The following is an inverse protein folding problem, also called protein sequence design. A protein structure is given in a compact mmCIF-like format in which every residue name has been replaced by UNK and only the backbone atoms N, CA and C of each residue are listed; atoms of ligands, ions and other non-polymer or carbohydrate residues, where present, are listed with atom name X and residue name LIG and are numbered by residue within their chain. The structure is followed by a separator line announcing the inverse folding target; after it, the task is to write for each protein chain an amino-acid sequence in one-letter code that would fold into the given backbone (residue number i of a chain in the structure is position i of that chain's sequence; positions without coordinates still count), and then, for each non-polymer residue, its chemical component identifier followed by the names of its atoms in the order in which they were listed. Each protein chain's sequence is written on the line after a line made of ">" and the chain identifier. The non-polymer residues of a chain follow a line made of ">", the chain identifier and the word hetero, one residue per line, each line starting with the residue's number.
data_IF_946842066877
#
_entry.id   IF_946842066877
#
_cell.length_a   1.000
_cell.length_b   1.000
_cell.length_c   1.000
_cell.angle_alpha   90.00
_cell.angle_beta   90.00
_cell.angle_gamma   90.00
#
_symmetry.space_group_name_H-M   'P 1'
#
loop_
_entity.id
_entity.type
_entity.pdbx_description
1 polymer ?
#
# COMPACT_ATOMS: atom_id res chain seq x y z
N UNK A 1 11.71 -41.33 46.39
CA UNK A 1 10.59 -41.51 44.75
C UNK A 1 10.10 -39.95 44.97
N UNK A 2 9.21 -39.35 45.61
CA UNK A 2 8.37 -38.26 45.50
C UNK A 2 9.07 -37.29 44.82
N UNK A 3 9.91 -37.15 45.29
CA UNK A 3 10.67 -35.63 45.25
C UNK A 3 11.12 -36.03 43.03
N UNK A 4 11.47 -37.00 43.27
CA UNK A 4 12.57 -36.97 41.59
C UNK A 4 11.59 -37.36 40.59
N UNK A 5 10.14 -37.32 41.39
CA UNK A 5 9.14 -37.97 40.42
C UNK A 5 8.86 -35.88 40.34
N UNK A 6 8.45 -35.69 41.10
CA UNK A 6 8.25 -34.09 41.05
C UNK A 6 9.13 -33.30 40.25
N UNK A 7 10.43 -33.18 40.52
CA UNK A 7 10.82 -32.76 39.44
C UNK A 7 11.18 -33.30 37.98
N UNK A 8 10.88 -34.49 38.04
CA UNK A 8 10.97 -35.19 36.13
C UNK A 8 9.30 -34.51 35.56
N UNK A 9 8.34 -34.32 36.49
CA UNK A 9 7.06 -33.61 35.65
C UNK A 9 7.24 -32.50 35.98
N UNK A 10 7.63 -31.84 36.79
CA UNK A 10 8.20 -30.05 36.28
C UNK A 10 8.83 -30.15 34.99
N UNK A 11 10.09 -30.27 35.09
CA UNK A 11 10.85 -30.83 33.68
C UNK A 11 9.90 -30.51 32.43
N UNK A 12 9.00 -31.88 32.61
CA UNK A 12 8.56 -32.35 31.51
C UNK A 12 7.43 -30.99 31.33
N UNK A 13 7.12 -30.51 31.89
CA UNK A 13 6.19 -29.21 32.20
C UNK A 13 6.94 -28.06 31.05
N UNK A 14 8.04 -27.57 31.99
CA UNK A 14 8.64 -26.50 31.95
C UNK A 14 9.16 -26.56 30.15
N UNK A 15 9.43 -27.95 29.57
CA UNK A 15 9.78 -28.12 28.38
C UNK A 15 8.92 -28.02 27.59
N UNK A 16 7.52 -28.86 28.01
CA UNK A 16 6.42 -28.43 27.06
C UNK A 16 6.05 -26.79 26.54
N UNK A 17 5.96 -26.00 27.87
CA UNK A 17 5.87 -24.54 28.02
C UNK A 17 6.99 -23.86 26.97
N UNK A 18 8.18 -24.07 27.06
CA UNK A 18 9.15 -23.28 26.09
C UNK A 18 8.92 -23.86 25.07
N UNK A 19 8.62 -24.96 24.40
CA UNK A 19 8.54 -25.32 23.22
C UNK A 19 7.67 -24.64 22.48
N UNK A 20 6.17 -24.61 23.50
CA UNK A 20 4.99 -24.00 23.13
C UNK A 20 5.31 -22.26 22.88
N UNK A 21 5.98 -22.00 23.69
CA UNK A 21 6.25 -20.56 23.12
C UNK A 21 7.35 -20.42 22.24
N UNK A 22 8.50 -21.14 22.21
CA UNK A 22 9.21 -21.24 21.21
C UNK A 22 8.44 -21.47 19.28
N UNK A 23 7.32 -22.00 19.51
CA UNK A 23 6.45 -22.05 18.30
C UNK A 23 5.66 -20.75 17.72
N UNK A 24 5.35 -20.00 19.08
CA UNK A 24 4.65 -18.84 18.88
C UNK A 24 5.62 -17.40 18.60
N UNK A 25 6.89 -17.34 18.90
CA UNK A 25 7.99 -16.80 18.34
C UNK A 25 8.31 -17.24 17.16
N UNK A 26 8.48 -18.16 16.75
CA UNK A 26 8.82 -18.71 15.38
C UNK A 26 7.73 -18.24 14.18
N UNK A 27 6.19 -18.32 14.41
CA UNK A 27 5.13 -17.46 13.84
C UNK A 27 5.43 -15.91 13.69
N UNK A 28 5.53 -15.49 15.11
CA UNK A 28 5.66 -14.35 15.09
C UNK A 28 6.98 -13.71 13.91
N UNK A 29 7.80 -14.23 14.11
CA UNK A 29 9.21 -13.77 13.50
C UNK A 29 8.74 -14.05 11.87
N UNK A 30 8.05 -15.26 11.55
CA UNK A 30 7.46 -15.64 10.24
C UNK A 30 6.26 -14.61 10.13
N UNK A 31 5.49 -14.38 10.48
CA UNK A 31 4.96 -12.81 9.90
C UNK A 31 5.15 -11.83 9.76
N UNK A 32 6.18 -11.39 10.18
CA UNK A 32 7.13 -9.93 10.24
C UNK A 32 8.37 -10.06 9.45
N UNK A 33 8.77 -11.18 9.06
CA UNK A 33 9.74 -11.43 8.01
C UNK A 33 9.38 -10.84 6.58
N UNK A 34 10.05 -9.47 6.34
CA UNK A 34 10.60 -8.97 4.95
C UNK A 34 11.17 -9.86 3.86
N UNK A 35 10.38 -10.36 2.78
CA UNK A 35 11.20 -10.84 1.52
C UNK A 35 11.16 -9.23 0.85
N UNK A 36 12.53 -9.21 0.70
CA UNK A 36 13.09 -7.81 0.16
C UNK A 36 13.26 -8.93 -0.97
N UNK A 37 12.86 -8.55 -2.42
CA UNK A 37 13.43 -8.46 -3.84
C UNK A 37 13.88 -6.89 -4.77
N UNK A 38 15.17 -7.36 -5.58
CA UNK A 38 15.45 -6.50 -6.24
C UNK A 38 14.37 -5.55 -7.07
N UNK A 39 14.62 -4.47 -6.93
CA UNK A 39 13.67 -3.75 -8.24
C UNK A 39 14.66 -4.29 -9.66
N UNK A 40 13.42 -4.29 -10.47
CA UNK A 40 13.61 -4.94 -12.09
C UNK A 40 13.33 -4.38 -12.66
N UNK A 41 14.14 -3.56 -14.01
CA UNK A 41 14.06 -2.49 -14.73
C UNK A 41 13.64 -1.06 -13.91
N UNK A 42 13.74 0.03 -14.72
CA UNK A 42 13.58 1.16 -14.53
C UNK A 42 12.55 2.42 -15.75
N UNK A 43 12.52 3.32 -15.32
CA UNK A 43 11.62 4.03 -16.19
C UNK A 43 12.40 3.91 -17.56
N UNK A 44 13.49 4.15 -17.36
CA UNK A 44 14.57 4.41 -18.70
C UNK A 44 14.27 3.22 -19.89
N UNK A 45 13.90 1.88 -19.38
CA UNK A 45 13.49 0.99 -20.06
C UNK A 45 13.01 1.23 -20.97
N UNK A 46 11.59 1.77 -20.75
CA UNK A 46 10.62 2.59 -21.62
C UNK A 46 10.46 3.95 -21.59
N UNK A 47 11.51 3.64 -22.17
CA UNK A 47 12.12 5.28 -22.62
C UNK A 47 11.16 6.37 -21.79
N UNK A 48 10.93 6.64 -20.53
CA UNK A 48 10.55 7.84 -19.64
C UNK A 48 11.55 8.33 -19.06
N UNK A 49 11.90 9.54 -18.74
CA UNK A 49 12.62 10.36 -18.10
C UNK A 49 11.84 10.05 -16.44
N UNK A 50 12.65 10.28 -15.77
CA UNK A 50 12.86 10.47 -14.47
C UNK A 50 13.61 10.40 -13.68
N UNK A 51 13.71 10.79 -12.27
CA UNK A 51 14.49 11.61 -10.93
C UNK A 51 14.36 10.25 -9.95
N UNK A 52 15.65 9.80 -9.83
CA UNK A 52 15.70 9.16 -8.18
C UNK A 52 15.40 9.83 -7.52
N UNK A 53 14.14 9.78 -6.60
CA UNK A 53 14.03 10.26 -5.67
C UNK A 53 14.76 9.80 -3.87
N UNK A 54 14.73 10.30 -3.06
CA UNK A 54 15.72 9.90 -1.65
C UNK A 54 14.60 10.62 -0.72
N UNK A 55 13.75 9.82 -0.02
CA UNK A 55 13.18 10.85 0.92
C UNK A 55 13.27 10.62 2.58
N UNK A 56 12.99 10.83 3.76
CA UNK A 56 12.54 10.39 4.91
C UNK A 56 11.51 10.41 6.01
N UNK A 57 11.52 9.37 6.39
CA UNK A 57 9.82 9.21 7.27
C UNK A 57 10.48 10.05 8.17
N UNK A 58 9.46 9.99 9.17
CA UNK A 58 9.06 10.91 9.95
C UNK A 58 10.20 10.40 11.27
N UNK A 59 10.31 8.64 11.34
CA UNK A 59 11.08 8.03 12.30
C UNK A 59 12.73 7.56 11.38
N UNK A 60 12.87 8.63 10.56
CA UNK A 60 13.99 8.56 9.74
C UNK A 60 14.66 7.95 8.83
N UNK A 61 13.77 6.74 8.57
CA UNK A 61 13.81 5.60 7.65
C UNK A 61 13.87 5.87 6.28
N UNK A 62 15.06 6.02 5.43
CA UNK A 62 15.30 6.49 4.19
C UNK A 62 14.46 5.94 2.98
N UNK A 63 13.88 6.49 2.47
CA UNK A 63 13.26 5.25 1.42
C UNK A 63 13.78 6.09 -0.07
N UNK A 64 13.53 5.00 -0.81
CA UNK A 64 14.01 5.78 -2.25
C UNK A 64 12.75 5.30 -3.00
N UNK A 65 12.89 6.19 -4.34
CA UNK A 65 11.66 6.13 -5.06
C UNK A 65 11.93 6.37 -7.01
N UNK A 66 11.13 6.56 -7.34
CA UNK A 66 11.17 7.12 -8.73
C UNK A 66 9.92 8.28 -8.79
N UNK A 67 10.72 9.48 -8.87
CA UNK A 67 9.66 10.55 -9.82
C UNK A 67 9.76 10.73 -11.10
N UNK A 68 8.34 10.55 -11.95
CA UNK A 68 7.82 10.83 -13.47
C UNK A 68 7.33 12.02 -13.61
N UNK A 69 7.93 12.80 -14.70
CA UNK A 69 7.20 14.37 -14.56
C UNK A 69 6.52 14.05 -16.54
N UNK A 70 5.39 14.01 -16.31
CA UNK A 70 4.73 14.52 -17.32
C UNK A 70 4.78 16.00 -17.92
N UNK A 71 4.76 16.64 -18.90
CA UNK A 71 4.68 18.13 -19.23
C UNK A 71 3.84 18.85 -19.56
N UNK A 72 2.51 17.80 -19.36
CA UNK A 72 0.76 18.34 -19.18
C UNK A 72 0.17 17.34 -17.96
N UNK A 73 1.13 17.14 -16.69
CA UNK A 73 0.28 16.79 -15.69
C UNK A 73 -1.10 17.41 -15.32
N UNK A 74 -2.16 16.41 -15.53
CA UNK A 74 -3.62 17.01 -14.80
C UNK A 74 -3.30 16.40 -13.56
N UNK A 75 -3.20 15.63 -12.88
CA UNK A 75 -2.86 14.50 -11.61
C UNK A 75 -1.51 13.83 -10.88
N UNK A 76 -1.01 13.98 -10.36
CA UNK A 76 0.06 13.46 -9.60
C UNK A 76 -0.77 11.40 -9.33
N UNK A 77 -0.27 10.70 -9.45
CA UNK A 77 -0.50 9.15 -9.54
C UNK A 77 0.69 8.62 -8.28
N UNK A 78 0.36 8.69 -6.77
CA UNK A 78 1.06 7.72 -5.82
C UNK A 78 1.07 6.56 -6.28
N UNK A 79 2.24 5.92 -6.76
CA UNK A 79 1.98 4.23 -6.54
C UNK A 79 2.31 3.66 -5.20
N UNK A 80 1.38 2.70 -4.38
CA UNK A 80 1.77 2.38 -3.16
C UNK A 80 2.21 0.61 -3.25
N UNK A 81 2.96 -0.19 -3.77
CA UNK A 81 3.26 -1.56 -4.09
C UNK A 81 2.55 -2.19 -3.00
N UNK A 82 2.17 -3.32 -3.42
CA UNK A 82 2.09 -4.81 -2.70
C UNK A 82 3.24 -4.95 -1.45
N UNK A 83 2.62 -5.86 -0.34
CA UNK A 83 3.63 -6.24 0.65
C UNK A 83 4.55 -6.83 0.32
N UNK A 84 5.04 -7.96 -0.86
CA UNK A 84 6.21 -8.84 -0.91
C UNK A 84 6.92 -8.04 -2.11
N UNK A 85 6.12 -6.86 -2.86
CA UNK A 85 6.72 -6.34 -3.80
C UNK A 85 7.62 -5.14 -4.00
N UNK A 86 7.99 -4.39 -5.01
CA UNK A 86 8.59 -3.22 -5.35
C UNK A 86 7.99 -2.23 -6.06
N UNK A 87 8.49 -0.95 -6.01
CA UNK A 87 8.06 0.04 -7.47
C UNK A 87 8.11 -0.11 -8.88
N UNK A 88 8.79 -1.28 -8.94
CA UNK A 88 8.38 -2.14 -10.12
C UNK A 88 8.37 -3.36 -9.88
N UNK A 89 7.42 -3.82 -9.57
CA UNK A 89 6.99 -5.31 -9.32
C UNK A 89 6.59 -6.27 -11.12
N UNK A 90 7.51 -6.85 -11.29
CA UNK A 90 7.72 -7.25 -12.90
C UNK A 90 6.03 -8.09 -12.62
N UNK A 91 5.42 -9.07 -11.43
CA UNK A 91 4.20 -9.46 -11.29
C UNK A 91 3.27 -9.26 -11.44
N UNK A 92 3.29 -7.87 -11.42
CA UNK A 92 1.93 -7.03 -11.15
C UNK A 92 1.88 -5.91 -12.77
N UNK A 93 3.18 -6.26 -13.00
CA UNK A 93 3.39 -5.02 -14.68
C UNK A 93 3.42 -3.16 -13.64
N UNK A 94 3.76 -3.38 -12.40
CA UNK A 94 3.88 -1.86 -12.39
C UNK A 94 4.53 -0.66 -12.99
N UNK A 95 5.38 -1.15 -13.41
CA UNK A 95 6.75 -0.43 -14.01
C UNK A 95 5.89 -0.15 -15.48
N UNK A 96 5.26 -0.73 -16.26
CA UNK A 96 4.33 -0.76 -17.33
C UNK A 96 3.54 0.28 -17.43
N UNK A 97 2.45 0.35 -16.10
CA UNK A 97 1.01 0.71 -15.85
C UNK A 97 1.61 1.87 -15.62
N UNK A 98 2.86 2.21 -14.69
CA UNK A 98 3.37 3.33 -14.70
C UNK A 98 4.04 4.35 -15.93
N UNK A 99 4.35 4.09 -16.71
CA UNK A 99 4.52 4.24 -17.86
C UNK A 99 3.35 4.51 -18.66
N UNK A 100 2.27 4.01 -18.83
CA UNK A 100 0.84 4.43 -19.32
C UNK A 100 0.58 5.81 -18.82
N UNK A 101 0.27 5.10 -17.42
CA UNK A 101 -0.12 6.94 -16.49
C UNK A 101 0.86 7.91 -17.44
N UNK A 102 1.51 7.91 -17.26
CA UNK A 102 2.86 9.16 -17.68
C UNK A 102 2.58 9.34 -19.14
N UNK A 103 2.08 8.59 -20.07
CA UNK A 103 2.24 8.79 -21.35
C UNK A 103 0.69 9.39 -21.59
N UNK A 104 -0.13 9.22 -20.74
CA UNK A 104 -1.69 9.99 -20.89
C UNK A 104 -1.96 11.00 -19.65
N UNK A 105 -0.45 11.88 -19.47
CA UNK A 105 -0.45 13.34 -18.84
C UNK A 105 -0.77 13.56 -17.05
N UNK A 106 -0.10 12.23 -17.18
CA UNK A 106 -0.03 12.40 -15.18
C UNK A 106 1.81 12.21 -14.80
N UNK A 107 1.62 12.88 -13.47
CA UNK A 107 2.76 12.72 -13.38
C UNK A 107 2.50 11.37 -12.10
N UNK A 108 3.97 10.76 -11.84
CA UNK A 108 4.01 9.43 -11.14
C UNK A 108 5.03 9.36 -10.35
N UNK A 109 4.82 8.93 -8.99
CA UNK A 109 5.60 9.12 -7.96
C UNK A 109 5.47 7.26 -7.41
N UNK A 110 6.29 6.61 -7.72
CA UNK A 110 6.62 5.31 -7.28
C UNK A 110 7.67 5.03 -6.63
N UNK A 111 7.60 4.51 -4.94
CA UNK A 111 8.45 4.12 -4.20
C UNK A 111 8.27 2.99 -3.56
N UNK A 112 9.41 2.39 -3.07
CA UNK A 112 10.06 1.29 -2.40
C UNK A 112 9.40 1.64 -0.82
N UNK A 113 8.56 0.86 -0.05
CA UNK A 113 8.16 0.60 1.13
C UNK A 113 9.07 0.35 2.15
N UNK A 114 9.53 0.42 3.26
CA UNK A 114 10.50 -0.08 4.12
C UNK A 114 10.53 -1.34 4.26
N UNK A 115 11.96 -1.73 4.43
CA UNK A 115 12.58 -3.21 4.05
C UNK A 115 11.83 -3.89 2.81
N UNK A 116 11.68 -3.25 1.29
CA UNK A 116 11.69 -3.59 0.41
C UNK A 116 12.17 -3.10 -0.53
N UNK A 117 12.88 -3.31 -2.08
CA UNK A 117 13.99 -2.99 -2.93
C UNK A 117 14.84 -2.22 -2.45
N UNK A 118 15.26 -0.97 -3.04
CA UNK A 118 16.06 -0.21 -2.27
C UNK A 118 16.12 0.88 -1.25
N UNK A 119 14.32 0.78 -0.57
CA UNK A 119 14.17 1.08 0.56
C UNK A 119 15.29 0.89 1.77
N UNK A 120 15.59 1.45 3.34
CA UNK A 120 16.23 1.43 4.34
C UNK A 120 15.26 0.00 5.21
N UNK A 121 15.75 -0.36 5.98
CA UNK A 121 14.36 -1.36 6.74
C UNK A 121 14.96 -2.57 6.50
N UNK A 122 14.36 -3.55 7.76
CA UNK A 122 15.09 -5.14 7.37
C UNK A 122 13.92 -5.90 7.90
N UNK A 123 12.38 -5.80 8.13
CA UNK A 123 11.21 -6.54 8.90
C UNK A 123 10.34 -5.51 8.56
N UNK A 124 8.92 -6.20 8.00
CA UNK A 124 7.36 -6.19 8.22
C UNK A 124 7.23 -5.80 9.68
N UNK A 125 6.37 -4.38 9.62
CA UNK A 125 5.58 -4.07 10.83
C UNK A 125 4.32 -4.55 10.56
N UNK A 126 3.63 -5.03 9.60
CA UNK A 126 2.71 -5.35 9.76
C UNK A 126 1.42 -4.36 9.72
N UNK A 127 2.12 -2.91 8.83
CA UNK A 127 1.30 -1.69 8.71
C UNK A 127 1.42 -0.86 9.69
N UNK A 128 1.96 -1.03 11.03
CA UNK A 128 2.48 -0.53 12.05
C UNK A 128 3.28 1.30 11.78
N UNK A 129 4.06 1.00 11.11
CA UNK A 129 5.38 1.82 10.92
C UNK A 129 5.17 2.09 8.98
N UNK A 130 5.07 1.02 8.52
CA UNK A 130 4.97 1.69 6.92
C UNK A 130 4.00 2.65 6.47
N UNK A 131 2.67 2.45 7.07
CA UNK A 131 1.80 4.17 6.84
C UNK A 131 2.49 5.45 7.46
N UNK A 132 3.68 5.23 7.99
CA UNK A 132 4.92 6.47 7.92
C UNK A 132 5.13 6.90 6.44
N UNK A 133 5.90 5.67 5.61
CA UNK A 133 6.18 5.36 4.18
C UNK A 133 5.23 6.25 3.48
N UNK A 134 3.87 5.94 3.33
CA UNK A 134 2.91 6.34 2.82
C UNK A 134 2.56 8.18 2.66
N UNK A 135 2.91 8.60 4.18
CA UNK A 135 2.79 9.79 4.76
C UNK A 135 3.91 10.48 4.42
N UNK A 136 4.90 10.11 4.00
CA UNK A 136 6.52 10.46 3.61
C UNK A 136 5.82 10.91 2.61
N UNK A 137 5.77 10.02 1.65
CA UNK A 137 5.80 9.71 0.39
C UNK A 137 4.35 11.18 -0.32
N UNK A 138 3.78 11.40 0.40
CA UNK A 138 2.42 12.38 0.30
C UNK A 138 2.75 13.82 0.74
N UNK A 139 4.06 13.95 1.96
CA UNK A 139 4.63 14.84 2.03
C UNK A 139 5.65 15.32 1.35
N UNK A 140 6.27 14.69 0.80
CA UNK A 140 7.12 14.55 -0.59
C UNK A 140 6.30 15.61 -2.08
N UNK A 141 5.61 14.76 -1.92
CA UNK A 141 4.71 14.91 -3.28
C UNK A 141 4.27 16.99 -2.81
N UNK A 142 3.41 16.84 -1.81
CA UNK A 142 3.30 17.90 -1.53
C UNK A 142 3.68 19.27 -1.99
N UNK A 143 5.50 19.16 -1.44
CA UNK A 143 6.99 19.80 -2.07
C UNK A 143 6.83 20.07 -3.21
N UNK A 144 7.24 18.94 -3.80
CA UNK A 144 7.43 18.46 -5.13
C UNK A 144 6.06 19.46 -5.86
N UNK A 145 5.34 18.89 -5.99
CA UNK A 145 4.03 19.55 -7.03
C UNK A 145 2.68 19.89 -6.30
N UNK A 146 2.94 21.09 -5.50
CA UNK A 146 1.83 21.53 -4.22
C UNK A 146 0.58 21.72 -4.91
N UNK A 147 0.18 22.23 -6.36
CA UNK A 147 -0.84 22.63 -6.81
C UNK A 147 -1.62 21.17 -7.60
N UNK A 148 -0.86 19.62 -8.00
CA UNK A 148 -1.61 18.70 -8.67
C UNK A 148 -2.07 17.99 -7.33
N UNK A 149 -3.54 17.66 -8.02
CA UNK A 149 -4.35 16.80 -7.49
C UNK A 149 -3.72 15.29 -7.37
N UNK A 150 -3.65 14.57 -6.01
CA UNK A 150 -3.27 13.37 -5.62
C UNK A 150 -4.24 12.67 -5.86
N UNK A 151 -3.81 11.22 -6.58
CA UNK A 151 -4.48 9.94 -6.33
C UNK A 151 -3.65 9.30 -5.82
N UNK A 152 -4.15 8.00 -5.01
CA UNK A 152 -3.55 6.76 -4.30
C UNK A 152 -3.93 5.67 -5.08
N UNK A 153 -2.73 4.97 -5.99
CA UNK A 153 -3.07 3.80 -6.46
C UNK A 153 -2.33 2.71 -6.07
N UNK A 154 -2.82 2.10 -5.16
CA UNK A 154 -2.47 1.25 -3.56
C UNK A 154 -2.86 -0.61 -4.25
N UNK A 155 -2.10 -1.50 -4.15
CA UNK A 155 -2.07 -2.81 -4.48
C UNK A 155 -1.53 -3.56 -3.35
N UNK A 156 -2.85 -4.88 -2.99
CA UNK A 156 -3.00 -5.35 -1.91
C UNK A 156 -2.52 -4.90 -0.41
N UNK A 157 -1.39 -4.95 0.12
CA UNK A 157 -1.33 -4.01 1.49
C UNK A 157 -0.80 -2.82 1.28
N UNK A 158 -0.73 -2.40 0.14
CA UNK A 158 -0.02 -0.87 -0.24
C UNK A 158 -1.75 -0.20 -0.46
N UNK A 159 -2.46 -1.03 -0.96
CA UNK A 159 -4.33 -0.25 -1.10
C UNK A 159 -4.66 -0.32 0.29
N UNK A 160 -4.12 -1.34 1.36
CA UNK A 160 -5.08 -1.12 2.76
C UNK A 160 -4.01 0.40 3.06
N UNK A 161 -2.58 0.71 3.04
CA UNK A 161 -2.15 2.23 2.91
C UNK A 161 -2.32 3.04 2.59
N UNK A 162 -3.03 2.86 1.54
CA UNK A 162 -3.48 4.02 0.86
C UNK A 162 -4.96 4.66 1.23
N UNK A 163 -5.72 3.54 1.73
CA UNK A 163 -6.98 3.56 2.21
C UNK A 163 -7.28 4.38 3.47
N UNK A 164 -6.18 3.17 4.52
CA UNK A 164 -5.71 4.19 6.22
C UNK A 164 -5.03 5.48 5.77
N UNK A 165 -4.40 5.55 4.91
CA UNK A 165 -3.74 7.47 4.84
C UNK A 165 -4.81 8.55 4.32
N UNK A 166 -5.92 8.02 3.61
CA UNK A 166 -6.52 9.16 3.09
C UNK A 166 -7.13 10.00 3.79
N UNK A 167 -7.94 9.41 5.23
CA UNK A 167 -9.04 10.67 6.00
C UNK A 167 -7.89 11.66 6.47
N UNK A 168 -6.93 11.41 6.62
CA UNK A 168 -5.75 12.51 7.12
C UNK A 168 -5.36 13.67 6.17
N UNK A 169 -5.61 13.37 5.14
CA UNK A 169 -5.25 14.03 4.12
C UNK A 169 -6.13 14.63 2.85
N UNK A 170 -6.21 16.16 3.14
CA UNK A 170 -7.09 17.00 2.39
C UNK A 170 -6.78 17.63 0.90
N UNK A 171 -5.84 16.56 0.46
CA UNK A 171 -5.34 16.97 -0.91
C UNK A 171 -5.26 15.74 -1.89
N UNK A 172 -5.65 14.42 -1.40
CA UNK A 172 -6.35 13.45 -2.21
C UNK A 172 -7.76 13.52 -3.01
N UNK A 173 -7.58 13.78 -4.33
CA UNK A 173 -8.88 13.54 -5.29
C UNK A 173 -9.35 12.33 -4.92
N UNK A 174 -9.10 11.08 -5.33
CA UNK A 174 -9.44 10.02 -4.80
C UNK A 174 -8.45 8.51 -4.63
N UNK A 175 -9.33 7.45 -4.39
CA UNK A 175 -8.45 5.92 -4.46
C UNK A 175 -8.51 5.41 -5.32
N UNK A 176 -7.36 4.64 -6.06
CA UNK A 176 -7.69 2.94 -6.84
C UNK A 176 -7.14 2.29 -5.64
N UNK A 177 -7.90 1.05 -5.14
CA UNK A 177 -7.48 0.09 -4.15
C UNK A 177 -7.81 -0.99 -5.33
N UNK A 178 -6.13 -1.96 -5.58
CA UNK A 178 -6.44 -3.02 -5.95
C UNK A 178 -6.28 -4.30 -5.13
N UNK A 179 -6.97 -4.99 -5.00
CA UNK A 179 -7.14 -6.05 -3.81
C UNK A 179 -6.88 -6.10 -2.44
N UNK A 180 -7.68 -4.77 -1.92
CA UNK A 180 -7.10 -4.49 -0.72
C UNK A 180 -7.26 -5.17 0.35
N UNK A 181 -6.61 -4.94 1.35
CA UNK A 181 -6.84 -5.67 2.45
C UNK A 181 -7.73 -4.89 3.28
N UNK A 182 -8.74 -5.53 4.15
CA UNK A 182 -9.38 -4.65 5.05
C UNK A 182 -9.32 -4.72 6.98
N UNK A 183 -8.21 -5.70 6.65
CA UNK A 183 -7.69 -6.06 8.24
C UNK A 183 -6.57 -6.40 8.25
N UNK A 184 -5.49 -6.50 8.29
CA UNK A 184 -4.26 -7.53 7.95
C UNK A 184 -4.22 -8.59 9.31
N UNK A 185 -4.91 -8.34 10.27
CA UNK A 185 -5.32 -9.30 11.59
C UNK A 185 -5.77 -10.13 10.95
N UNK A 186 -6.95 -10.39 9.98
CA UNK A 186 -8.03 -11.04 9.55
C UNK A 186 -7.13 -11.81 8.36
N UNK A 187 -6.54 -11.06 7.27
CA UNK A 187 -5.79 -11.38 6.31
C UNK A 187 -4.74 -12.48 6.82
N UNK A 188 -3.78 -12.86 8.31
CA UNK A 188 -2.90 -13.51 8.38
C UNK A 188 -3.65 -14.40 9.57
N UNK A 189 -5.38 -14.36 9.69
CA UNK A 189 -5.33 -15.54 10.50
C UNK A 189 -6.42 -16.37 9.15
N UNK A 190 -6.79 -15.79 8.01
CA UNK A 190 -7.07 -16.27 7.21
C UNK A 190 -5.86 -17.54 6.66
N UNK A 191 -4.86 -16.96 6.16
CA UNK A 191 -3.69 -17.29 5.63
C UNK A 191 -3.06 -18.97 7.14
N UNK A 192 -3.16 -18.05 8.04
CA UNK A 192 -2.90 -19.16 9.25
C UNK A 192 -4.10 -19.98 9.95
N UNK A 193 -5.44 -20.04 9.00
CA UNK A 193 -6.49 -20.97 9.62
C UNK A 193 -6.53 -21.97 10.56
N UNK A 194 -5.09 -22.88 10.56
CA UNK A 194 -4.87 -23.79 10.99
C UNK A 194 -4.26 -24.03 12.28
N UNK A 195 -3.29 -22.61 12.37
CA UNK A 195 -3.15 -22.59 14.05
C UNK A 195 -3.97 -22.59 14.80
N UNK A 196 -4.17 -23.21 15.91
CA UNK A 196 -5.28 -23.04 17.27
C UNK A 196 -4.70 -21.38 17.56
N UNK A 197 -6.39 -20.89 18.14
CA UNK A 197 -6.48 -19.17 18.67
C UNK A 197 -5.40 -18.98 19.24
N UNK A 198 -5.28 -19.42 20.54
CA UNK A 198 -4.74 -19.43 21.67
C UNK A 198 -3.23 -19.15 21.23
N UNK A 199 -2.82 -19.83 20.18
CA UNK A 199 -1.35 -19.74 19.59
C UNK A 199 -0.82 -18.81 18.38
N UNK A 200 -2.00 -18.55 17.99
CA UNK A 200 -2.26 -17.50 16.61
C UNK A 200 -2.34 -15.96 17.59
N UNK A 201 -2.89 -15.43 18.82
CA UNK A 201 -2.60 -14.67 19.77
C UNK A 201 -1.37 -14.59 20.50
N UNK A 202 -1.34 -15.84 20.65
CA UNK A 202 0.44 -15.70 21.63
C UNK A 202 1.73 -15.01 20.73
N UNK A 203 1.14 -15.32 19.08
CA UNK A 203 2.46 -15.21 18.04
C UNK A 203 2.27 -13.77 17.62
N UNK A 204 0.74 -13.10 18.12
CA UNK A 204 0.56 -11.96 17.37
C UNK A 204 0.94 -10.72 18.58
N UNK A 205 0.87 -11.46 20.12
CA UNK A 205 1.67 -10.57 20.71
C UNK A 205 2.66 -10.64 20.75
N UNK A 206 3.91 -11.86 20.61
CA UNK A 206 4.93 -11.85 20.09
C UNK A 206 5.45 -11.03 18.97
N UNK A 207 4.77 -10.89 18.23
CA UNK A 207 5.15 -10.20 16.90
C UNK A 207 5.01 -8.68 17.54
N UNK A 208 4.45 -8.10 17.95
CA UNK A 208 4.30 -6.78 18.89
C UNK A 208 5.77 -6.34 19.96
N UNK A 209 5.14 -7.34 20.78
CA UNK A 209 6.41 -7.11 21.38
C UNK A 209 7.59 -7.25 20.99
N UNK A 210 8.39 -8.52 20.61
CA UNK A 210 9.85 -8.61 20.11
C UNK A 210 10.18 -7.59 18.93
N UNK A 211 9.16 -7.24 18.08
CA UNK A 211 9.41 -6.93 16.76
C UNK A 211 8.85 -5.85 16.37
N UNK A 212 8.04 -5.17 17.22
CA UNK A 212 7.16 -3.62 17.03
C UNK A 212 5.92 -4.01 16.21
N UNK A 213 5.14 -4.77 15.66
CA UNK A 213 4.62 -5.43 14.78
C UNK A 213 2.95 -5.37 15.38
N UNK A 214 2.51 -4.59 15.51
CA UNK A 214 1.10 -4.29 15.80
C UNK A 214 -0.28 -5.17 14.55
N UNK A 215 -0.41 -6.12 14.98
CA UNK A 215 -1.39 -6.64 13.77
C UNK A 215 -2.66 -6.08 13.65
N UNK A 216 -3.13 -5.64 14.99
CA UNK A 216 -4.29 -4.61 14.59
C UNK A 216 -4.16 -3.01 14.41
N UNK A 217 -3.06 -2.48 13.91
CA UNK A 217 -2.73 -1.31 13.46
C UNK A 217 -2.73 -0.72 12.18
N UNK A 218 -2.83 -1.81 11.57
CA UNK A 218 -3.49 -1.33 9.55
C UNK A 218 -5.25 -1.92 9.98
N UNK A 219 -6.19 -1.81 9.98
CA UNK A 219 -7.23 -1.86 9.85
C UNK A 219 -8.26 -0.80 8.60
N UNK A 220 -8.26 -1.16 7.36
CA UNK A 220 -8.75 0.01 6.85
C UNK A 220 -10.25 -0.08 7.00
N UNK A 221 -10.94 -0.84 7.19
CA UNK A 221 -12.18 -1.09 7.97
C UNK A 221 -13.09 -0.15 8.65
N UNK A 222 -12.04 0.41 9.35
CA UNK A 222 -12.13 1.01 10.98
C UNK A 222 -12.46 2.72 10.31
N UNK A 223 -11.67 2.66 9.18
CA UNK A 223 -11.47 3.77 8.35
C UNK A 223 -12.13 4.52 7.33
N UNK A 224 -12.30 3.32 6.33
CA UNK A 224 -12.96 3.65 5.61
C UNK A 224 -14.27 4.34 5.63
N UNK A 225 -15.44 4.80 6.45
CA UNK A 225 -16.39 5.84 6.16
C UNK A 225 -16.31 7.04 6.83
N UNK A 226 -14.92 7.33 7.23
CA UNK A 226 -14.01 8.40 7.15
C UNK A 226 -13.73 9.08 5.86
N UNK A 227 -13.76 8.44 4.54
CA UNK A 227 -13.24 9.07 3.30
C UNK A 227 -14.70 9.59 2.52
N UNK A 228 -14.50 10.76 2.43
CA UNK A 228 -15.03 11.85 1.20
C UNK A 228 -14.59 11.47 0.02
N UNK A 229 -13.42 10.95 -0.47
CA UNK A 229 -13.08 11.16 -1.63
C UNK A 229 -13.48 9.91 -2.50
N UNK A 230 -13.95 9.74 -4.10
CA UNK A 230 -14.48 8.75 -4.03
C UNK A 230 -12.94 7.44 -4.34
N UNK A 231 -13.30 6.19 -4.38
CA UNK A 231 -12.84 5.23 -3.89
C UNK A 231 -12.89 4.06 -5.26
N UNK A 232 -12.30 3.69 -6.05
CA UNK A 232 -12.22 2.55 -7.18
C UNK A 232 -11.58 1.29 -6.18
N UNK A 233 -12.80 0.75 -6.12
CA UNK A 233 -12.66 -1.07 -5.98
C UNK A 233 -12.24 -1.68 -7.10
N UNK A 234 -10.59 -2.58 -7.06
CA UNK A 234 -11.00 -3.40 -8.21
C UNK A 234 -10.64 -4.98 -7.50
N UNK A 235 -10.87 -6.04 -7.38
CA UNK A 235 -10.27 -6.85 -7.13
C UNK A 235 -11.18 -8.23 -8.07
N UNK A 236 -9.77 -9.47 -8.11
CA UNK A 236 -10.38 -10.61 -8.40
C UNK A 236 -11.31 -11.65 -8.01
N UNK A 237 -12.25 -12.11 -8.44
CA UNK A 237 -13.02 -13.19 -7.50
C UNK A 237 -12.47 -14.86 -7.04
N UNK A 238 -11.92 -14.71 -7.92
CA UNK A 238 -10.81 -15.89 -7.36
C UNK A 238 -9.56 -15.70 -6.36
N UNK A 239 -9.29 -14.56 -6.38
CA UNK A 239 -7.76 -14.00 -5.54
C UNK A 239 -7.88 -15.07 -4.64
N UNK A 240 -6.31 -15.58 -4.29
CA UNK A 240 -5.89 -16.69 -2.98
C UNK A 240 -4.93 -16.21 -2.07
N UNK A 241 -4.42 -14.87 -2.60
CA UNK A 241 -3.97 -14.10 -1.43
C UNK A 241 -4.39 -13.24 -0.80
N UNK A 242 -5.96 -12.27 -0.97
CA UNK A 242 -6.36 -11.76 -0.48
C UNK A 242 -7.81 -11.98 -0.61
N UNK A 243 -8.69 -12.41 -0.26
CA UNK A 243 -10.33 -13.19 -0.52
C UNK A 243 -11.34 -11.88 -1.03
N UNK A 244 -11.79 -12.34 -1.59
CA UNK A 244 -13.06 -10.90 -2.25
C UNK A 244 -13.67 -10.17 -1.02
N UNK A 245 -13.92 -10.63 0.00
CA UNK A 245 -14.43 -9.80 1.00
C UNK A 245 -13.96 -9.57 1.74
N UNK A 246 -12.81 -9.32 1.86
CA UNK A 246 -11.86 -8.01 2.18
C UNK A 246 -12.38 -6.94 1.68
N UNK A 247 -12.61 -7.14 0.15
CA UNK A 247 -12.94 -5.61 -0.91
C UNK A 247 -14.49 -5.36 -0.75
N UNK A 248 -14.97 -6.38 -0.47
CA UNK A 248 -16.58 -6.15 -0.52
C UNK A 248 -17.19 -5.79 0.98
N UNK A 249 -16.48 -6.04 2.18
CA UNK A 249 -16.47 -5.38 3.32
C UNK A 249 -16.14 -3.97 3.29
N UNK A 250 -14.70 -3.81 2.88
CA UNK A 250 -14.57 -2.19 2.63
C UNK A 250 -15.88 -1.61 2.00
N UNK A 251 -16.23 -1.63 0.57
CA UNK A 251 -17.05 -1.50 -0.13
C UNK A 251 -18.46 -0.84 0.89
N UNK A 252 -18.99 -2.21 1.63
CA UNK A 252 -19.97 -2.00 2.31
C UNK A 252 -20.11 -0.97 3.64
N UNK A 253 -18.83 -0.77 4.23
CA UNK A 253 -18.63 -0.15 5.12
C UNK A 253 -18.67 1.41 4.89
N UNK A 254 -17.66 1.75 3.30
CA UNK A 254 -17.94 3.16 2.88
C UNK A 254 -19.27 3.67 2.98
N UNK A 255 -19.17 4.68 3.91
CA UNK A 255 -20.40 5.69 4.01
C UNK A 255 -20.71 6.46 2.21
N UNK A 256 -19.13 6.61 1.36
CA UNK A 256 -19.50 7.38 -0.12
C UNK A 256 -20.23 6.92 -0.73
N UNK A 257 -21.01 7.39 -1.51
CA UNK A 257 -21.87 6.95 -2.40
C UNK A 257 -20.92 6.63 -4.23
N UNK A 258 -19.69 7.49 -3.96
CA UNK A 258 -18.73 7.67 -4.74
C UNK A 258 -17.70 6.69 -5.35
N UNK A 259 -18.14 5.79 -4.22
CA UNK A 259 -17.57 4.33 -4.54
C UNK A 259 -17.57 3.49 -5.70
N UNK A 260 -17.06 2.83 -6.32
CA UNK A 260 -17.09 1.74 -7.07
C UNK A 260 -16.39 0.32 -7.02
N UNK A 261 -17.33 -0.66 -7.37
CA UNK A 261 -16.41 -1.92 -6.91
C UNK A 261 -16.81 -2.47 -8.35
N UNK A 262 -15.17 -3.01 -8.75
CA UNK A 262 -15.23 -3.57 -10.31
C UNK A 262 -14.36 -5.02 -9.92
N UNK A 263 -15.55 -5.70 -9.91
CA UNK A 263 -14.85 -7.22 -9.58
C UNK A 263 -14.80 -7.85 -11.10
N UNK A 264 -13.68 -8.49 -11.22
CA UNK A 264 -12.95 -8.97 -12.59
C UNK A 264 -13.39 -10.81 -12.54
N UNK A 265 -14.57 -11.19 -12.83
CA UNK A 265 -15.18 -12.48 -12.75
C UNK A 265 -14.36 -13.45 -13.36
N UNK A 266 -13.30 -13.44 -14.47
CA UNK A 266 -12.71 -14.71 -15.31
C UNK A 266 -11.50 -14.18 -14.60
N UNK A 267 -10.78 -13.20 -14.10
CA UNK A 267 -9.11 -13.43 -13.18
C UNK A 267 -8.91 -14.40 -11.73
N UNK A 268 -8.03 -14.80 -11.99
CA UNK A 268 -7.59 -15.67 -10.52
C UNK A 268 -6.34 -14.95 -10.37
N UNK A 269 -5.94 -13.85 -10.45
CA UNK A 269 -4.67 -13.49 -10.29
C UNK A 269 -4.56 -12.55 -8.99
N UNK A 270 -3.66 -11.94 -8.36
CA UNK A 270 -3.58 -11.02 -7.49
C UNK A 270 -2.72 -9.77 -8.12
N UNK A 271 -3.40 -8.89 -7.65
CA UNK A 271 -3.06 -7.10 -8.82
C UNK A 271 -2.43 -7.59 -9.87
N UNK A 272 -2.61 -8.48 -10.63
CA UNK A 272 -2.19 -8.61 -11.93
C UNK A 272 -2.86 -8.79 -13.34
N UNK A 273 -4.20 -8.15 -13.05
CA UNK A 273 -5.21 -8.07 -14.21
C UNK A 273 -5.08 -7.52 -15.51
N UNK A 274 -3.71 -6.13 -14.52
CA UNK A 274 -3.18 -5.08 -15.92
C UNK A 274 -2.21 -5.98 -16.85
N UNK A 275 -1.43 -7.40 -16.62
CA UNK A 275 -0.71 -7.85 -17.50
C UNK A 275 -1.83 -8.54 -18.37
N UNK A 276 -2.74 -8.90 -18.16
CA UNK A 276 -3.61 -9.86 -19.15
C UNK A 276 -4.35 -8.81 -20.10
N UNK A 277 -4.63 -7.60 -19.26
CA UNK A 277 -5.90 -6.81 -19.73
C UNK A 277 -5.51 -5.19 -19.52
N UNK A 278 -3.86 -5.09 -20.29
CA UNK A 278 -3.95 -3.64 -19.93
C UNK A 278 -4.31 -2.50 -20.41
N UNK A 279 -5.18 -2.61 -21.81
CA UNK A 279 -6.03 -1.23 -21.74
C UNK A 279 -7.17 -1.07 -21.21
N UNK A 280 -7.92 -2.21 -20.93
CA UNK A 280 -9.13 -2.23 -20.55
C UNK A 280 -8.91 -1.55 -18.80
N UNK A 281 -7.92 -2.00 -18.16
CA UNK A 281 -7.15 -2.05 -16.64
C UNK A 281 -6.96 -0.21 -16.68
N UNK A 282 -6.03 -0.02 -17.37
CA UNK A 282 -5.90 1.89 -17.54
C UNK A 282 -7.40 2.70 -18.22
N UNK A 283 -7.82 2.24 -19.11
CA UNK A 283 -8.96 2.88 -19.33
C UNK A 283 -10.13 3.17 -18.40
N UNK A 284 -10.11 2.28 -17.57
CA UNK A 284 -11.04 1.88 -15.93
C UNK A 284 -10.65 3.10 -15.66
N UNK A 285 -9.30 2.55 -14.97
CA UNK A 285 -8.13 3.77 -13.65
C UNK A 285 -9.08 4.56 -14.62
N UNK A 286 -8.34 5.42 -15.07
CA UNK A 286 -8.18 6.76 -16.38
C UNK A 286 -9.76 7.52 -16.18
N UNK A 287 -10.89 6.90 -16.26
CA UNK A 287 -12.29 7.25 -16.53
C UNK A 287 -12.21 7.75 -14.65
N UNK A 288 -12.06 6.95 -14.00
CA UNK A 288 -12.34 6.84 -12.53
C UNK A 288 -11.20 8.69 -11.90
N UNK A 289 -9.69 8.24 -12.29
CA UNK A 289 -9.64 9.82 -12.11
C UNK A 289 -10.05 10.87 -13.02
N UNK A 290 -10.59 10.83 -13.81
CA UNK A 290 -10.90 12.28 -14.63
C UNK A 290 -12.54 12.69 -13.78
N UNK A 291 -12.49 11.45 -13.54
CA UNK A 291 -14.52 11.64 -12.56
C UNK A 291 -13.82 12.66 -11.14
N UNK A 292 -13.16 11.94 -10.82
CA UNK A 292 -12.56 12.57 -9.57
C UNK A 292 -12.27 13.65 -9.05
N UNK A 293 -10.71 14.18 -9.87
CA UNK A 293 -10.30 15.46 -10.59
C UNK A 293 -10.84 16.29 -10.58
N UNK A 294 -11.19 17.52 -9.83
CA UNK A 294 -12.03 19.20 -10.08
C UNK A 294 -11.68 19.40 -11.14
N UNK A 295 -12.47 19.81 -12.45
CA UNK A 295 -12.10 20.43 -13.79
C UNK A 295 -11.69 21.82 -13.08
N UNK A 296 -12.13 22.21 -11.70
CA UNK A 296 -11.15 24.28 -11.89
C UNK A 296 -10.24 23.22 -11.10
N UNK A 297 -9.22 22.68 -10.81
CA UNK A 297 -7.95 22.05 -10.75
C UNK A 297 -7.33 21.84 -12.17
N UNK A 298 -8.04 21.32 -13.15
CA UNK A 298 -7.32 20.97 -14.62
C UNK A 298 -7.10 22.58 -15.27
N UNK A 299 -7.42 23.69 -15.03
CA UNK A 299 -6.86 24.97 -15.45
C UNK A 299 -6.03 25.32 -15.38
N UNK A 300 -4.54 25.44 -15.87
CA UNK A 300 -3.66 26.30 -15.70
C UNK A 300 -3.41 27.66 -15.35
N UNK A 301 -3.70 28.32 -13.83
CA UNK A 301 -3.68 29.33 -13.38
C UNK A 301 -2.66 30.43 -14.46
N UNK A 302 -2.93 31.19 -15.28
CA UNK A 302 -2.02 32.26 -15.89
C UNK A 302 -1.19 32.72 -14.81
N UNK A 303 0.00 32.70 -15.53
CA UNK A 303 1.58 33.14 -14.51
C UNK A 303 1.49 34.78 -13.66
N UNK A 304 0.98 34.70 -12.77
CA UNK A 304 0.90 36.54 -12.08
C UNK A 304 2.09 36.85 -12.02
N UNK A 305 3.54 36.51 -12.63
CA UNK A 305 4.62 36.94 -12.67
C UNK A 305 4.45 38.36 -14.14
N UNK A 306 3.85 37.98 -14.60
CA UNK A 306 4.24 39.23 -15.55
C UNK A 306 3.55 40.58 -15.55
N UNK A 307 2.37 40.76 -14.44
CA UNK A 307 1.85 42.17 -14.16
C UNK A 307 2.50 42.92 -13.36
N UNK A 308 3.85 43.14 -13.08
CA UNK A 308 4.25 44.24 -12.61
C UNK A 308 5.70 44.82 -13.08
N UNK A 309 5.57 44.55 -14.49
CA UNK A 309 6.43 45.05 -15.63
C UNK A 309 5.90 46.59 -16.47
N UNK A 310 5.01 46.78 -15.80
CA UNK A 310 4.02 47.72 -16.69
C UNK A 310 3.47 49.25 -16.18
N UNK A 311 4.08 49.20 -14.97
CA UNK A 311 3.92 50.93 -14.04
C UNK A 311 5.22 51.34 -13.39
N UNK A 312 6.37 51.61 -14.62
CA UNK A 312 7.16 52.42 -14.70
C UNK A 312 7.49 53.16 -16.00
N UNK A 313 7.01 54.34 -16.73
CA UNK A 313 7.53 54.81 -17.50
C UNK A 313 6.37 56.03 -17.45
#
# INVERSE_FOLDING_TARGET
>A
MAVLAFLITFAVLLIGVLGYVGVAVYFADTFTRSKRRRVQGTPADLGLRFQDVQFLTSDRMRLNGWFMESPVARATILFVHDGDGTRADADQGLLQLQADYVRRGFNVFAFDLRGRGESAGRRDHLGTTERLDVQAALAYLRRRVPRTPMVLHGFGFGAALAIDATPRVSDIAGVIADSPVASIRDLLRHHHRRLPDHLFELSCWFAWRLFGAEVKALAPIEVVDEIEVPILFIHAQTDEQVPESHTLNLAAASLNHRHEVWAQDDHRGHCDYYLEHPREYVDRCLAFVDASVPARMLTPQPDRGSALSNRAG
#
